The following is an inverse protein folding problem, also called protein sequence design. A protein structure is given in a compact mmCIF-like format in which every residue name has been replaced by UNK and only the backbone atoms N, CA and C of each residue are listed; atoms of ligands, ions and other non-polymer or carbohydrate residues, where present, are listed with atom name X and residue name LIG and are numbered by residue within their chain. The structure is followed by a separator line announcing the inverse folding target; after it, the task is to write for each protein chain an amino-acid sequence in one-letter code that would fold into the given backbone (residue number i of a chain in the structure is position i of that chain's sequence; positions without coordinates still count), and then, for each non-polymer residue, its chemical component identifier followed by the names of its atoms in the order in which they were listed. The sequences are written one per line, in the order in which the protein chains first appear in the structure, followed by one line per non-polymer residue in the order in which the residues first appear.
data_IF_114900663057
#
_entry.id   IF_114900663057
#
_cell.length_a   1.000
_cell.length_b   1.000
_cell.length_c   1.000
_cell.angle_alpha   90.00
_cell.angle_beta   90.00
_cell.angle_gamma   90.00
#
_symmetry.space_group_name_H-M   'P 1'
#
loop_
_entity.id
_entity.type
_entity.pdbx_description
1 polymer ?
#
# COMPACT_ATOMS: atom_id res chain seq x y z
N UNK A 1 13.83 12.46 -1.27
CA UNK A 1 13.76 11.89 -0.31
C UNK A 1 14.05 10.10 -0.73
N UNK A 2 15.51 9.36 -0.30
CA UNK A 2 15.53 8.31 -0.47
C UNK A 2 15.04 6.77 -0.07
N UNK A 3 14.00 7.59 1.13
CA UNK A 3 13.10 6.74 2.14
C UNK A 3 12.44 5.74 0.94
N UNK A 4 11.94 5.66 0.15
CA UNK A 4 11.13 5.03 -0.89
C UNK A 4 11.80 4.00 -1.94
N UNK A 5 13.04 3.73 -1.77
CA UNK A 5 14.18 2.87 -2.59
C UNK A 5 13.88 1.69 -2.17
N UNK A 6 13.68 1.06 -0.98
CA UNK A 6 13.54 -0.47 -0.06
C UNK A 6 11.88 -0.65 -0.62
N UNK A 7 10.59 -0.03 -1.08
CA UNK A 7 9.70 -0.33 -1.24
C UNK A 7 9.08 -0.08 -2.48
N UNK A 8 10.20 0.23 -3.09
CA UNK A 8 9.65 0.02 -5.51
C UNK A 8 9.28 -0.95 -5.67
N UNK A 9 8.30 -1.57 -6.74
CA UNK A 9 8.59 -2.46 -7.45
C UNK A 9 9.19 -2.36 -8.61
N UNK A 10 9.15 -1.04 -8.99
CA UNK A 10 10.14 -0.56 -10.20
C UNK A 10 11.23 -1.12 -10.77
N UNK A 11 12.00 -1.16 -11.60
CA UNK A 11 13.10 -1.52 -11.53
C UNK A 11 14.33 -0.31 -10.72
N UNK A 12 14.72 -0.32 -9.70
CA UNK A 12 15.64 -0.59 -8.85
C UNK A 12 16.66 1.14 -9.46
N UNK A 13 17.48 0.38 -10.46
CA UNK A 13 18.40 0.82 -11.39
C UNK A 13 17.34 2.48 -12.06
N UNK A 14 16.04 1.98 -12.15
CA UNK A 14 15.18 3.48 -13.10
C UNK A 14 14.99 4.33 -12.18
N UNK A 15 14.68 4.23 -10.47
CA UNK A 15 14.62 4.85 -9.93
C UNK A 15 15.63 5.75 -9.72
N UNK A 16 17.33 4.87 -9.58
CA UNK A 16 18.48 5.65 -8.76
C UNK A 16 18.17 6.51 -10.29
N UNK A 17 18.52 6.44 -11.44
CA UNK A 17 19.18 7.31 -12.21
C UNK A 17 17.97 8.49 -12.37
N UNK A 18 16.61 8.18 -12.21
CA UNK A 18 15.48 9.04 -12.06
C UNK A 18 16.36 10.20 -10.62
N UNK A 19 16.86 9.88 -9.81
CA UNK A 19 16.84 10.52 -8.65
C UNK A 19 18.38 11.26 -8.85
N UNK A 20 18.80 11.09 -9.69
CA UNK A 20 20.01 11.96 -10.13
C UNK A 20 20.08 12.58 -11.54
N UNK A 21 18.56 12.68 -11.69
CA UNK A 21 19.04 13.36 -13.37
C UNK A 21 19.39 12.82 -14.48
N UNK A 22 19.68 11.27 -14.23
CA UNK A 22 20.13 10.61 -15.85
C UNK A 22 18.90 10.24 -16.73
N UNK A 23 19.53 9.31 -18.07
CA UNK A 23 18.31 8.95 -18.79
C UNK A 23 18.32 8.00 -17.91
N UNK A 24 16.46 7.74 -18.25
CA UNK A 24 15.36 6.74 -17.78
C UNK A 24 15.52 5.84 -18.62
N UNK A 25 15.62 4.50 -17.90
CA UNK A 25 15.40 3.34 -18.77
C UNK A 25 13.87 2.55 -18.14
N UNK A 26 13.33 1.98 -18.80
CA UNK A 26 12.24 0.98 -18.47
C UNK A 26 12.78 -0.06 -17.24
N UNK A 27 13.84 -1.11 -18.08
CA UNK A 27 13.66 -2.39 -17.21
C UNK A 27 15.26 -2.27 -17.38
N UNK A 28 16.01 -2.73 -16.16
CA UNK A 28 17.79 -2.76 -16.58
C UNK A 28 17.59 -4.67 -16.90
N UNK A 29 16.26 -5.37 -16.85
CA UNK A 29 16.56 -6.43 -16.76
C UNK A 29 17.68 -7.16 -15.99
N UNK A 30 18.30 -6.99 -14.44
CA UNK A 30 19.71 -6.68 -14.05
C UNK A 30 19.60 -6.78 -12.54
N UNK A 31 18.26 -5.88 -11.96
CA UNK A 31 18.55 -5.86 -10.54
C UNK A 31 17.14 -6.98 -9.81
N UNK A 32 16.78 -6.81 -8.70
CA UNK A 32 16.14 -7.69 -7.99
C UNK A 32 14.78 -7.53 -8.75
N UNK A 33 13.99 -6.36 -8.60
CA UNK A 33 12.87 -5.99 -9.37
C UNK A 33 12.29 -6.33 -10.30
N UNK A 34 13.26 -6.72 -11.54
CA UNK A 34 13.45 -6.82 -12.63
C UNK A 34 13.34 -8.66 -13.19
N UNK A 35 14.13 -9.26 -11.75
CA UNK A 35 14.61 -10.59 -11.93
C UNK A 35 13.57 -11.21 -11.41
N UNK A 36 13.09 -10.70 -10.41
CA UNK A 36 11.89 -11.30 -9.71
C UNK A 36 10.68 -11.22 -10.32
N UNK A 37 10.06 -12.38 -11.00
CA UNK A 37 9.26 -12.91 -12.11
C UNK A 37 8.19 -13.24 -10.68
N UNK A 38 8.25 -13.14 -9.69
CA UNK A 38 7.45 -12.95 -8.75
C UNK A 38 6.11 -13.51 -9.22
N UNK A 39 4.92 -14.19 -9.03
CA UNK A 39 3.81 -14.69 -9.45
C UNK A 39 3.02 -13.23 -9.45
N UNK A 40 2.88 -12.68 -10.67
CA UNK A 40 1.55 -11.67 -10.08
C UNK A 40 0.49 -12.21 -10.14
N UNK A 41 0.37 -13.09 -9.21
CA UNK A 41 -1.25 -13.60 -8.45
C UNK A 41 -1.87 -13.08 -8.12
N UNK A 42 -2.39 -12.30 -8.27
CA UNK A 42 -4.58 -11.98 -8.24
C UNK A 42 -4.24 -10.95 -7.18
N UNK A 43 -3.12 -10.24 -6.57
CA UNK A 43 -2.86 -9.34 -5.72
C UNK A 43 -3.77 -7.85 -5.96
N UNK A 44 -4.85 -8.18 -7.22
CA UNK A 44 -5.65 -6.90 -7.06
C UNK A 44 -6.71 -7.18 -6.00
N UNK A 45 -7.04 -8.33 -5.63
CA UNK A 45 -8.12 -8.44 -4.96
C UNK A 45 -7.32 -7.71 -3.46
N UNK A 46 -6.01 -8.02 -2.54
CA UNK A 46 -5.57 -7.82 -1.86
C UNK A 46 -5.51 -6.30 -1.35
N UNK A 47 -4.88 -5.61 -2.84
CA UNK A 47 -4.81 -4.15 -2.95
C UNK A 47 -6.19 -3.63 -3.14
N UNK A 48 -7.19 -3.71 -3.61
CA UNK A 48 -8.59 -3.39 -3.44
C UNK A 48 -9.16 -3.48 -2.12
N UNK A 49 -9.33 -4.64 -1.03
CA UNK A 49 -9.75 -4.99 0.02
C UNK A 49 -8.41 -3.65 0.69
N UNK A 50 -7.21 -3.36 0.87
CA UNK A 50 -6.48 -2.46 1.26
C UNK A 50 -7.33 -1.08 1.36
N UNK A 51 -6.83 -0.44 -0.25
CA UNK A 51 -7.28 0.50 -0.62
C UNK A 51 -8.77 1.03 -0.48
N UNK A 52 -10.24 -0.26 -0.27
CA UNK A 52 -11.27 -0.37 0.56
C UNK A 52 -11.13 0.17 1.69
N UNK A 53 -10.50 -0.16 2.36
CA UNK A 53 -10.17 -0.27 4.17
C UNK A 53 -9.85 1.46 4.25
N UNK A 54 -9.25 2.07 3.89
CA UNK A 54 -8.59 3.07 3.82
C UNK A 54 -9.64 4.22 3.74
N UNK A 55 -10.67 4.21 2.41
CA UNK A 55 -11.57 4.89 1.97
C UNK A 55 -12.60 4.55 3.14
N UNK A 56 -12.54 3.96 3.51
CA UNK A 56 -14.16 3.24 4.26
C UNK A 56 -13.85 4.19 5.87
N UNK A 57 -12.35 4.24 5.79
CA UNK A 57 -12.07 4.60 7.37
C UNK A 57 -11.90 6.50 7.14
N UNK A 58 -12.24 6.92 6.24
CA UNK A 58 -12.45 8.45 5.88
C UNK A 58 -11.03 9.31 5.51
N UNK A 59 -9.99 8.15 5.47
CA UNK A 59 -8.10 8.32 5.60
C UNK A 59 -8.07 8.95 7.09
N UNK A 60 -8.34 8.89 8.05
CA UNK A 60 -7.87 9.27 9.28
C UNK A 60 -7.26 8.68 10.12
N UNK A 61 -6.59 7.55 9.39
CA UNK A 61 -5.67 6.46 10.21
C UNK A 61 -4.23 6.49 9.91
N UNK A 62 -3.51 6.23 10.32
CA UNK A 62 -1.93 5.25 10.49
C UNK A 62 -2.17 4.17 9.87
N UNK A 63 -0.99 4.15 9.25
CA UNK A 63 -0.82 2.28 8.86
C UNK A 63 -0.94 0.80 9.79
N UNK A 64 -0.68 1.62 10.53
CA UNK A 64 -0.52 0.44 12.20
C UNK A 64 -1.92 0.02 12.19
N UNK A 65 -2.85 0.84 12.19
CA UNK A 65 -4.27 1.15 12.66
C UNK A 65 -4.98 0.15 11.11
N UNK A 66 -4.49 0.38 9.94
CA UNK A 66 -5.34 0.18 9.14
C UNK A 66 -5.18 -1.32 8.65
N UNK A 67 -3.21 -1.64 8.68
CA UNK A 67 -3.20 -3.42 9.35
C UNK A 67 -4.03 -3.84 10.13
N UNK A 68 -4.04 -3.33 11.33
CA UNK A 68 -4.89 -3.99 12.57
C UNK A 68 -5.98 -3.97 11.81
N UNK A 69 -6.95 -3.24 11.43
CA UNK A 69 -8.38 -3.44 11.09
C UNK A 69 -8.37 -4.64 9.81
N UNK A 70 -7.73 -4.57 9.12
CA UNK A 70 -7.50 -5.70 7.97
C UNK A 70 -7.31 -6.53 8.19
N UNK A 71 -6.30 -7.18 9.09
CA UNK A 71 -5.76 -8.52 9.84
C UNK A 71 -6.93 -8.76 11.24
N UNK A 72 -7.82 -8.05 11.65
CA UNK A 72 -9.00 -8.62 12.49
C UNK A 72 -8.52 -8.67 14.09
N UNK A 73 -7.28 -7.45 13.80
CA UNK A 73 -6.80 -6.99 15.30
C UNK A 73 -7.35 -6.77 16.80
N UNK A 74 -8.02 -7.32 17.66
CA UNK A 74 -8.31 -6.83 18.81
C UNK A 74 -7.46 -5.89 19.66
N UNK A 75 -7.23 -5.23 19.15
CA UNK A 75 -6.15 -3.90 19.80
C UNK A 75 -7.61 -2.92 20.06
N UNK A 76 -7.50 -2.72 21.26
CA UNK A 76 -8.15 -1.93 22.29
C UNK A 76 -8.30 -0.77 21.44
N UNK A 77 -7.79 0.07 20.70
CA UNK A 77 -8.11 1.45 19.71
C UNK A 77 -8.95 1.28 18.34
N UNK A 78 -8.41 -0.07 18.30
CA UNK A 78 -9.35 -0.47 17.06
C UNK A 78 -10.94 -0.76 17.75
N UNK A 79 -11.10 -1.18 18.75
CA UNK A 79 -12.28 -1.77 19.45
C UNK A 79 -13.04 -0.67 20.34
N UNK A 80 -12.27 0.61 20.25
CA UNK A 80 -12.60 1.82 21.41
C UNK A 80 -13.16 2.87 19.93
N UNK A 81 -12.84 2.37 19.07
CA UNK A 81 -13.04 3.19 17.57
C UNK A 81 -14.28 2.64 16.49
N UNK A 82 -14.54 1.68 17.15
CA UNK A 82 -15.42 0.96 16.57
C UNK A 82 -15.36 0.42 15.42
N UNK A 83 -13.74 0.24 15.12
CA UNK A 83 -13.31 0.10 13.36
C UNK A 83 -13.58 -2.03 13.21
N UNK A 84 -13.85 -2.48 14.16
CA UNK A 84 -14.41 -4.00 13.95
C UNK A 84 -15.61 -4.10 13.33
N UNK A 85 -16.59 -2.87 13.47
CA UNK A 85 -17.70 -2.95 12.55
C UNK A 85 -17.85 -2.56 11.48
N UNK A 86 -16.00 -1.75 11.11
CA UNK A 86 -16.17 -2.03 9.18
C UNK A 86 -16.16 -3.10 8.67
N UNK A 87 -16.92 -3.39 7.48
CA UNK A 87 -16.64 -4.21 6.66
C UNK A 87 -15.54 -4.85 6.34
N UNK A 88 -14.39 -3.88 6.07
CA UNK A 88 -13.05 -4.31 5.85
C UNK A 88 -12.63 -4.88 7.30
N UNK A 89 -12.85 -5.05 8.26
CA UNK A 89 -12.58 -5.63 9.55
C UNK A 89 -11.90 -7.18 9.24
N UNK A 90 -10.90 -8.04 9.33
CA UNK A 90 -10.57 -8.92 9.35
C UNK A 90 -10.53 -9.56 7.60
N UNK A 91 -10.75 -8.93 6.51
CA UNK A 91 -10.73 -9.34 5.30
C UNK A 91 -9.37 -10.04 4.77
N UNK A 92 -8.39 -9.83 5.82
CA UNK A 92 -6.85 -10.72 5.50
C UNK A 92 -6.23 -10.95 6.34
N UNK A 93 -7.23 -11.37 7.97
CA UNK A 93 -6.98 -12.25 8.35
C UNK A 93 -6.03 -13.68 8.43
N UNK A 94 -6.28 -13.94 6.91
CA UNK A 94 -5.19 -14.97 6.72
C UNK A 94 -3.89 -14.42 6.29
N UNK A 95 -3.55 -13.53 6.27
CA UNK A 95 -2.03 -12.81 6.19
C UNK A 95 -1.10 -12.27 7.71
N UNK A 96 0.19 -12.46 7.80
CA UNK A 96 0.53 -11.71 8.88
C UNK A 96 0.27 -10.01 8.88
N UNK A 97 0.40 -9.78 9.84
CA UNK A 97 0.75 -8.13 10.39
C UNK A 97 2.05 -7.95 9.35
N UNK A 98 2.79 -8.33 9.40
CA UNK A 98 3.69 -8.05 8.48
C UNK A 98 4.03 -8.00 7.09
N UNK A 99 3.05 -9.12 6.54
CA UNK A 99 2.74 -9.61 4.95
C UNK A 99 2.04 -7.71 4.71
N UNK A 100 0.49 -7.99 5.54
CA UNK A 100 -0.07 -6.82 5.51
C UNK A 100 0.33 -5.41 5.39
N UNK A 101 1.70 -5.15 6.44
CA UNK A 101 2.14 -4.11 5.81
C UNK A 101 3.21 -3.48 5.20
N UNK A 102 3.86 -4.94 4.50
CA UNK A 102 4.51 -4.79 3.22
C UNK A 102 3.48 -4.53 2.14
N UNK A 103 2.46 -5.23 2.07
CA UNK A 103 1.75 -4.87 0.84
C UNK A 103 1.17 -3.48 0.86
N UNK A 104 1.04 -2.33 2.50
CA UNK A 104 1.01 -1.41 2.16
C UNK A 104 2.06 0.03 1.73
N UNK A 105 3.25 -0.92 2.03
CA UNK A 105 4.28 -0.17 1.81
C UNK A 105 4.77 -0.09 0.32
N UNK A 106 4.46 -1.53 -0.64
CA UNK A 106 4.10 -1.46 -1.84
C UNK A 106 3.39 -0.21 -2.49
N UNK A 107 1.76 -0.27 -1.92
CA UNK A 107 1.13 0.44 -2.36
C UNK A 107 1.72 1.96 -2.26
N UNK A 108 2.03 2.35 -1.31
CA UNK A 108 2.99 3.61 -0.82
C UNK A 108 3.87 3.85 -2.12
N UNK A 109 4.89 2.75 -2.25
CA UNK A 109 6.00 3.27 -3.53
C UNK A 109 5.59 3.17 -4.40
N UNK A 110 4.33 2.37 -5.12
CA UNK A 110 3.28 2.42 -6.59
C UNK A 110 3.17 3.51 -6.32
N UNK A 111 2.83 4.70 -5.02
CA UNK A 111 1.97 6.00 -5.60
C UNK A 111 0.54 5.85 -5.24
N UNK A 112 -0.08 4.45 -5.53
CA UNK A 112 -1.95 4.46 -4.77
C UNK A 112 -1.81 4.90 -3.75
N UNK A 113 -1.13 5.30 -2.63
CA UNK A 113 -0.91 5.70 -0.69
C UNK A 113 -0.27 6.38 -0.75
N UNK A 114 -0.19 7.14 -0.17
CA UNK A 114 0.28 8.64 0.55
C UNK A 114 0.01 8.62 2.23
N UNK A 115 0.94 8.93 2.52
CA UNK A 115 1.26 9.47 3.84
C UNK A 115 1.30 11.03 4.56
N UNK A 116 0.70 11.36 5.20
CA UNK A 116 0.45 12.94 5.03
C UNK A 116 1.46 13.32 6.30
N UNK A 117 2.17 14.28 5.99
CA UNK A 117 3.08 15.04 6.81
C UNK A 117 3.00 15.95 7.42
N UNK A 118 2.04 14.90 8.95
CA UNK A 118 1.86 15.98 10.05
C UNK A 118 2.23 15.49 11.48
N UNK A 119 2.29 16.13 12.68
CA UNK A 119 2.05 15.36 13.94
C UNK A 119 1.63 13.84 13.95
N UNK A 120 0.39 13.82 13.63
CA UNK A 120 -0.22 12.48 13.60
C UNK A 120 -0.30 12.04 11.84
N UNK A 121 0.49 11.11 11.27
CA UNK A 121 0.48 10.53 10.00
C UNK A 121 -0.49 10.08 9.64
N UNK A 122 -1.50 9.93 8.54
CA UNK A 122 -2.58 9.35 7.87
C UNK A 122 -2.12 8.92 6.82
N UNK A 123 -3.03 7.60 6.53
CA UNK A 123 -2.91 7.32 4.79
C UNK A 123 -3.92 7.58 3.95
N UNK A 124 -3.55 8.26 3.14
CA UNK A 124 -4.38 8.43 2.04
C UNK A 124 -4.61 7.81 0.39
N UNK A 125 -5.54 7.83 0.14
CA UNK A 125 -5.52 7.40 -1.03
C UNK A 125 -5.50 9.02 -2.34
N UNK A 126 -4.48 8.50 -3.08
CA UNK A 126 -4.50 9.53 -4.37
C UNK A 126 -4.81 9.40 -5.13
N UNK A 127 -5.13 10.48 -6.13
CA UNK A 127 -5.78 9.99 -7.62
C UNK A 127 -5.85 8.77 -8.54
N UNK A 128 -4.41 8.16 -8.30
CA UNK A 128 -4.40 7.10 -9.03
C UNK A 128 -4.97 5.87 -8.56
N UNK A 129 -5.30 5.66 -7.20
CA UNK A 129 -6.35 4.60 -6.52
C UNK A 129 -7.67 4.72 -6.95
N UNK A 130 -8.14 6.27 -6.90
CA UNK A 130 -9.62 6.09 -7.07
C UNK A 130 -10.19 5.90 -8.71
N UNK A 131 -8.87 6.08 -9.70
CA UNK A 131 -8.80 5.68 -10.72
C UNK A 131 -8.96 4.72 -10.81
N UNK A 132 -7.99 3.89 -10.08
CA UNK A 132 -7.91 2.07 -10.36
C UNK A 132 -9.60 1.45 -9.37
N UNK A 133 -10.16 2.33 -8.60
CA UNK A 133 -11.11 1.84 -7.98
C UNK A 133 -11.93 1.49 -9.25
N UNK A 134 -12.45 2.88 -9.82
CA UNK A 134 -13.42 3.10 -10.87
C UNK A 134 -13.18 2.00 -11.83
N UNK A 135 -12.13 2.27 -12.67
CA UNK A 135 -11.72 1.30 -14.04
C UNK A 135 -12.49 0.20 -13.71
N UNK A 136 -12.69 -0.84 -12.63
CA UNK A 136 -13.34 -2.24 -12.48
C UNK A 136 -14.65 -2.11 -12.14
N UNK A 137 -15.29 -1.25 -11.92
CA UNK A 137 -16.88 -1.01 -11.87
C UNK A 137 -17.66 -0.82 -13.61
N UNK A 138 -16.70 -0.69 -14.44
CA UNK A 138 -17.35 -1.13 -15.71
C UNK A 138 -16.87 -2.29 -16.06
#
# INVERSE_FOLDING_TARGET
EIVNYCHTSKCIRSYILEYFGDEKIENCNNCSNCLDHGELEDVTIEVQKILSCVYRTDQRFGINMIVGVLGGSKNKNILSWNLNKNPTYGLLSDYSQKDIRALVDLLIGDGFLEVTVSEFPTLRLTKKAFNFIKTKET
#
